data_IF_384557297864
#
_entry.id   IF_384557297864
#
_cell.length_a   1.000
_cell.length_b   1.000
_cell.length_c   1.000
_cell.angle_alpha   90.00
_cell.angle_beta   90.00
_cell.angle_gamma   90.00
#
_symmetry.space_group_name_H-M   'P 1'
#
loop_
_entity.id
_entity.type
_entity.pdbx_description
1 polymer ?
#
# COMPACT_ATOMS: atom_id res chain seq x y z
N UNK A 1 -11.68 1.40 13.00
CA UNK A 1 -10.41 2.17 13.15
C UNK A 1 -9.50 1.17 12.78
N UNK A 2 -9.42 0.85 11.44
CA UNK A 2 -8.22 -0.25 10.98
C UNK A 2 -7.27 -0.64 11.68
N UNK A 3 -6.79 -1.09 12.47
CA UNK A 3 -5.53 -1.93 12.93
C UNK A 3 -4.24 -2.15 12.48
N UNK A 4 -4.83 -2.15 11.00
CA UNK A 4 -3.96 -2.92 9.77
C UNK A 4 -3.02 -1.62 9.46
N UNK A 5 -3.07 -0.08 9.64
CA UNK A 5 -1.81 0.52 8.86
C UNK A 5 -0.92 0.69 10.13
N UNK A 6 -1.14 0.67 11.19
CA UNK A 6 0.13 0.14 12.05
C UNK A 6 0.99 -0.65 12.32
N UNK A 7 0.62 -1.59 11.96
CA UNK A 7 1.40 -3.05 11.80
C UNK A 7 2.18 -3.02 10.92
N UNK A 8 1.73 -2.30 9.84
CA UNK A 8 3.12 -2.15 8.24
C UNK A 8 4.10 -1.66 9.09
N UNK A 9 4.30 -0.59 9.40
CA UNK A 9 5.44 0.36 10.19
C UNK A 9 6.14 -0.62 10.58
N UNK A 10 5.91 -1.27 11.36
CA UNK A 10 7.06 -2.33 12.80
C UNK A 10 7.27 -3.40 12.34
N UNK A 11 6.21 -3.95 11.39
CA UNK A 11 6.85 -5.15 10.21
C UNK A 11 8.09 -4.95 9.52
N UNK A 12 7.93 -3.98 8.87
CA UNK A 12 9.21 -3.34 7.97
C UNK A 12 10.50 -2.89 9.18
N UNK A 13 10.05 -1.72 10.36
CA UNK A 13 11.29 -1.59 11.34
C UNK A 13 11.95 -3.26 11.61
N UNK A 14 11.13 -4.16 11.89
CA UNK A 14 11.44 -5.53 12.78
C UNK A 14 11.67 -6.19 11.07
N UNK A 15 11.44 -5.66 10.08
CA UNK A 15 12.36 -6.57 8.52
C UNK A 15 13.56 -5.87 8.19
N UNK A 16 13.60 -4.65 8.58
CA UNK A 16 15.13 -3.69 8.79
C UNK A 16 15.89 -4.52 9.33
N UNK A 17 15.78 -4.39 10.67
CA UNK A 17 16.94 -5.37 11.48
C UNK A 17 17.17 -6.62 11.38
N UNK A 18 16.50 -6.90 10.42
CA UNK A 18 16.38 -8.68 10.33
C UNK A 18 16.59 -9.16 8.78
N UNK A 19 16.44 -8.74 8.35
CA UNK A 19 16.84 -8.76 6.59
C UNK A 19 17.23 -7.39 5.88
N UNK A 20 18.84 -7.90 5.69
CA UNK A 20 19.10 -6.40 4.46
C UNK A 20 19.20 -6.07 3.43
N UNK A 21 17.45 -6.92 2.97
CA UNK A 21 17.19 -6.27 1.64
C UNK A 21 15.93 -5.94 1.44
N UNK A 22 15.32 -4.88 1.97
CA UNK A 22 14.29 -3.83 1.98
C UNK A 22 15.19 -2.95 1.29
N UNK A 23 15.86 -2.85 1.09
CA UNK A 23 16.48 -1.62 0.18
C UNK A 23 16.27 -1.74 -1.37
N UNK A 24 15.25 -0.76 -1.61
CA UNK A 24 14.71 -0.20 -2.96
C UNK A 24 15.57 1.19 -3.23
N UNK A 25 15.67 1.80 -2.40
CA UNK A 25 16.32 3.64 -2.25
C UNK A 25 17.65 3.79 -1.62
N UNK A 26 18.02 5.12 -1.50
CA UNK A 26 19.40 5.16 -1.00
C UNK A 26 19.21 6.05 0.13
N UNK A 27 20.64 5.72 0.91
CA UNK A 27 20.69 6.52 2.37
C UNK A 27 19.78 5.41 3.75
N UNK A 28 19.30 4.52 2.99
CA UNK A 28 18.80 3.37 3.91
C UNK A 28 17.45 3.28 3.19
N UNK A 29 17.16 4.51 2.36
CA UNK A 29 15.46 3.63 1.85
C UNK A 29 14.40 3.37 2.68
N UNK A 30 13.89 2.48 2.51
CA UNK A 30 12.69 2.08 2.91
C UNK A 30 13.07 2.20 4.58
N UNK A 31 13.62 1.58 4.99
CA UNK A 31 14.69 1.55 6.45
C UNK A 31 14.75 2.85 7.30
N UNK A 32 15.59 3.91 6.15
CA UNK A 32 15.67 4.98 6.96
C UNK A 32 14.31 5.62 7.46
N UNK A 33 13.05 6.03 6.19
CA UNK A 33 11.88 6.00 6.54
C UNK A 33 11.00 5.89 7.77
N UNK A 34 11.17 4.07 7.54
CA UNK A 34 9.93 3.73 8.50
C UNK A 34 10.79 4.15 10.29
N UNK A 35 12.49 3.80 10.17
CA UNK A 35 12.88 4.28 11.53
C UNK A 35 12.18 5.67 12.29
N UNK A 36 12.47 6.65 11.14
CA UNK A 36 12.68 7.69 11.36
C UNK A 36 11.15 8.38 11.96
N UNK A 37 9.89 7.44 10.87
CA UNK A 37 8.92 7.59 10.91
C UNK A 37 8.33 7.16 12.74
N UNK A 38 8.79 5.80 12.68
CA UNK A 38 8.33 4.87 14.23
C UNK A 38 9.26 6.00 15.32
N UNK A 39 10.15 6.35 15.38
CA UNK A 39 10.90 7.05 16.68
C UNK A 39 10.24 8.56 16.24
N UNK A 40 10.03 9.11 15.04
CA UNK A 40 9.04 10.43 15.58
C UNK A 40 7.43 10.43 16.24
N UNK A 41 6.76 8.63 15.87
CA UNK A 41 6.14 9.07 16.90
C UNK A 41 6.08 8.55 18.06
N UNK A 42 6.83 7.56 18.75
CA UNK A 42 7.63 7.64 19.91
C UNK A 42 7.59 8.89 20.79
N UNK A 43 8.34 9.81 19.92
CA UNK A 43 8.33 11.59 20.78
C UNK A 43 6.90 12.03 20.99
N UNK A 44 6.03 11.76 19.69
CA UNK A 44 4.73 12.41 19.61
C UNK A 44 4.32 11.82 21.03
N UNK A 45 3.94 9.98 21.00
CA UNK A 45 3.29 9.63 22.05
C UNK A 45 3.79 10.08 23.65
N UNK A 46 5.35 10.63 23.61
CA UNK A 46 6.09 11.04 25.17
C UNK A 46 5.56 12.69 25.41
N UNK A 47 5.14 13.38 24.24
CA UNK A 47 4.52 14.71 24.46
C UNK A 47 3.26 14.62 24.60
N UNK A 48 2.71 13.49 23.91
CA UNK A 48 1.08 13.91 24.12
C UNK A 48 0.55 12.60 25.55
N UNK A 49 1.18 11.69 25.84
CA UNK A 49 0.74 11.61 27.20
C UNK A 49 1.15 11.90 28.87
N UNK A 50 2.57 13.07 28.00
CA UNK A 50 3.25 13.48 29.02
C UNK A 50 4.19 12.22 29.69
N UNK A 51 4.68 11.63 29.21
CA UNK A 51 5.47 10.10 29.61
C UNK A 51 7.06 10.18 29.32
N UNK A 52 7.71 9.30 29.68
CA UNK A 52 8.82 9.04 29.56
C UNK A 52 8.90 8.32 28.21
N UNK A 53 10.63 8.84 27.29
CA UNK A 53 10.17 7.69 26.18
C UNK A 53 10.00 6.51 26.04
N UNK A 54 10.59 6.07 27.25
CA UNK A 54 10.76 4.26 27.66
C UNK A 54 8.91 3.66 27.93
N UNK A 55 8.45 4.47 28.45
CA UNK A 55 6.98 4.32 28.86
C UNK A 55 6.50 4.64 27.27
N UNK A 56 6.87 5.39 26.71
CA UNK A 56 5.87 5.73 25.16
C UNK A 56 6.57 4.26 24.28
N UNK A 57 7.91 3.84 24.66
CA UNK A 57 8.01 2.59 23.62
C UNK A 57 7.45 1.64 24.11
N UNK A 58 6.86 1.26 24.90
CA UNK A 58 5.90 0.35 25.89
C UNK A 58 4.56 -0.01 25.61
N UNK A 59 4.55 1.45 25.36
CA UNK A 59 2.97 1.60 25.17
C UNK A 59 2.88 1.37 23.48
N UNK A 60 3.42 2.41 22.44
CA UNK A 60 3.77 1.86 21.37
C UNK A 60 3.57 0.18 20.97
N UNK A 61 4.04 -0.35 21.82
CA UNK A 61 4.24 -1.90 21.41
C UNK A 61 2.98 -2.78 22.28
N UNK A 62 1.99 -1.75 23.03
CA UNK A 62 1.19 -2.45 23.25
C UNK A 62 -0.05 -2.28 22.44
N UNK A 63 0.07 -0.74 21.51
CA UNK A 63 -0.82 -1.11 20.38
C UNK A 63 -0.98 -2.15 19.21
N UNK A 64 -0.27 -2.66 19.19
CA UNK A 64 -0.10 -3.77 18.36
C UNK A 64 -0.77 -4.87 18.72
N UNK A 65 -0.84 -5.85 17.65
CA UNK A 65 -1.68 -7.58 17.49
C UNK A 65 -0.58 -8.26 18.31
N UNK A 66 -0.99 -9.29 19.42
CA UNK A 66 -0.40 -10.02 20.15
C UNK A 66 1.05 -10.51 19.86
N UNK A 67 0.68 -11.26 18.35
CA UNK A 67 1.63 -11.96 17.59
C UNK A 67 3.42 -10.72 17.23
N UNK A 68 2.99 -9.33 17.26
CA UNK A 68 3.59 -8.80 16.63
C UNK A 68 4.33 -8.25 18.04
N UNK A 69 3.16 -7.99 18.97
CA UNK A 69 3.59 -7.18 20.01
C UNK A 69 4.79 -7.62 20.97
N UNK A 70 5.24 -8.94 20.79
CA UNK A 70 6.34 -9.91 21.70
C UNK A 70 8.10 -9.17 21.25
N UNK A 71 7.88 -9.53 19.30
CA UNK A 71 8.95 -8.54 18.72
C UNK A 71 8.70 -7.62 19.51
N UNK A 72 8.07 -6.61 19.02
CA UNK A 72 8.42 -5.38 19.16
C UNK A 72 9.14 -4.76 20.77
N UNK A 73 8.79 -6.00 21.87
CA UNK A 73 8.93 -5.79 23.40
C UNK A 73 10.67 -6.33 22.94
N UNK A 74 10.98 -7.38 22.54
CA UNK A 74 12.36 -7.55 22.33
C UNK A 74 13.30 -6.34 21.66
N UNK A 75 12.98 -6.08 20.35
CA UNK A 75 13.15 -4.35 19.66
C UNK A 75 13.64 -3.57 21.05
N UNK A 76 12.59 -2.97 21.31
CA UNK A 76 12.61 -1.87 22.72
C UNK A 76 13.93 -2.55 23.81
N UNK A 77 13.87 -3.68 24.63
CA UNK A 77 14.73 -4.26 25.20
C UNK A 77 16.31 -3.72 24.59
N UNK A 78 16.68 -3.88 23.44
CA UNK A 78 17.49 -3.92 23.16
C UNK A 78 18.09 -2.29 22.41
N UNK A 79 17.33 -2.02 21.42
CA UNK A 79 17.35 -0.59 20.59
C UNK A 79 16.77 0.38 21.81
N UNK A 80 16.16 0.46 22.29
CA UNK A 80 15.67 1.40 23.60
C UNK A 80 16.27 2.35 24.41
N UNK A 81 17.57 1.48 24.88
CA UNK A 81 18.83 2.55 25.56
C UNK A 81 18.95 3.52 24.56
N UNK A 82 19.71 3.52 23.25
CA UNK A 82 20.42 3.93 22.22
C UNK A 82 19.19 5.26 21.78
N UNK A 83 18.33 4.61 21.53
CA UNK A 83 16.88 6.07 21.52
C UNK A 83 16.62 6.58 22.58
N UNK A 84 16.64 6.04 23.56
CA UNK A 84 16.47 7.14 24.87
C UNK A 84 17.95 8.26 24.48
N UNK A 85 18.67 7.55 24.81
CA UNK A 85 20.38 7.96 24.91
C UNK A 85 19.90 9.44 23.97
N UNK A 86 19.50 9.35 22.84
CA UNK A 86 19.45 10.51 21.09
C UNK A 86 18.58 11.39 21.91
N UNK A 87 17.44 10.50 22.76
CA UNK A 87 15.86 12.06 22.22
C UNK A 87 16.75 13.00 23.71
N UNK A 88 17.54 12.20 24.82
CA UNK A 88 18.43 12.82 25.62
C UNK A 88 19.24 13.93 25.97
N UNK A 89 20.16 13.72 24.26
CA UNK A 89 20.90 14.77 23.60
C UNK A 89 19.86 15.99 22.58
N UNK A 90 18.92 15.69 22.78
CA UNK A 90 17.80 16.61 21.95
C UNK A 90 18.72 16.15 20.30
N UNK A 91 18.50 15.17 20.06
CA UNK A 91 18.51 14.34 18.94
C UNK A 91 17.25 14.41 17.83
N UNK A 92 17.67 14.52 16.57
CA UNK A 92 15.73 14.28 15.65
C UNK A 92 15.42 12.79 15.75
N UNK A 93 14.47 12.30 15.34
CA UNK A 93 14.54 11.13 14.96
C UNK A 93 15.77 10.44 13.54
N UNK A 94 15.72 11.55 12.45
CA UNK A 94 16.81 10.89 11.50
C UNK A 94 18.00 10.82 11.68
N UNK A 95 18.63 11.19 12.85
CA UNK A 95 20.00 11.03 13.83
C UNK A 95 19.64 9.97 14.46
N UNK A 96 18.87 9.83 15.21
CA UNK A 96 18.75 8.73 16.30
C UNK A 96 18.76 6.88 15.05
N UNK A 97 18.20 7.61 14.34
CA UNK A 97 17.91 6.14 12.78
C UNK A 97 19.50 6.10 12.51
N UNK A 98 20.19 7.28 12.34
CA UNK A 98 21.83 6.74 11.80
C UNK A 98 22.58 6.48 13.12
N UNK A 99 22.18 6.20 14.24
CA UNK A 99 22.83 5.78 15.70
C UNK A 99 22.25 4.54 15.06
N UNK A 100 21.73 3.60 14.93
CA UNK A 100 20.94 2.20 14.58
C UNK A 100 21.45 1.65 12.96
N UNK A 101 21.77 2.60 12.03
CA UNK A 101 22.20 2.20 10.65
C UNK A 101 20.83 1.84 9.90
N UNK A 102 20.28 2.38 10.32
CA UNK A 102 18.68 2.31 9.22
C UNK A 102 18.40 3.30 8.15
N UNK A 103 19.10 4.71 8.93
CA UNK A 103 20.14 5.62 8.20
C UNK A 103 21.38 5.48 7.80
N UNK A 104 21.72 6.01 6.75
CA UNK A 104 23.20 5.83 6.26
C UNK A 104 23.57 7.32 5.30
N UNK A 105 24.40 7.56 5.22
CA UNK A 105 24.65 8.52 3.87
C UNK A 105 25.07 7.73 2.63
N UNK A 106 24.74 7.44 1.92
CA UNK A 106 25.44 6.89 0.35
C UNK A 106 26.27 7.91 -0.54
N UNK A 107 27.54 7.33 -0.86
CA UNK A 107 28.40 8.10 -1.62
C UNK A 107 27.29 8.87 -2.70
N UNK A 108 27.48 10.13 -3.07
CA UNK A 108 27.00 11.20 -4.08
C UNK A 108 25.43 11.25 -3.68
N UNK A 109 24.99 10.98 -2.14
CA UNK A 109 23.34 11.13 -2.26
C UNK A 109 23.27 12.71 -1.22
N UNK A 110 22.40 13.41 -1.78
CA UNK A 110 22.05 14.65 -0.50
C UNK A 110 21.67 13.56 0.53
N UNK A 111 22.00 14.19 2.02
CA UNK A 111 21.67 14.25 3.55
C UNK A 111 20.08 14.42 3.74
N UNK A 112 18.87 12.73 3.28
CA UNK A 112 17.80 13.45 3.47
C UNK A 112 17.31 13.78 5.17
N UNK A 113 16.30 14.20 5.55
CA UNK A 113 16.13 15.11 6.56
C UNK A 113 14.23 15.57 6.49
N UNK A 114 13.67 14.23 7.62
CA UNK A 114 11.97 15.03 7.32
C UNK A 114 12.20 15.91 8.96
N UNK A 115 12.73 15.86 10.28
CA UNK A 115 12.61 16.53 11.29
C UNK A 115 13.87 17.77 11.48
N UNK A 116 13.09 19.39 11.27
CA UNK A 116 14.50 19.93 11.54
C UNK A 116 14.68 20.18 12.88
N UNK A 117 16.12 19.94 12.87
CA UNK A 117 17.19 19.97 14.23
C UNK A 117 16.78 21.23 14.92
N UNK A 118 17.11 20.86 16.28
CA UNK A 118 16.49 21.72 16.96
C UNK A 118 18.38 22.51 17.52
N UNK A 119 19.29 21.77 16.96
CA UNK A 119 20.64 22.09 17.11
C UNK A 119 21.63 22.56 15.74
N UNK A 120 21.96 23.71 16.01
CA UNK A 120 23.20 24.44 15.36
C UNK A 120 24.74 23.89 15.10
N UNK A 121 24.25 22.55 14.95
CA UNK A 121 25.60 21.35 15.15
C UNK A 121 26.33 21.52 13.53
N UNK A 122 27.40 21.70 13.49
CA UNK A 122 28.79 21.82 11.89
C UNK A 122 28.72 20.27 11.64
N UNK A 123 28.41 19.03 12.38
CA UNK A 123 28.30 17.63 11.96
C UNK A 123 27.25 17.13 10.95
N UNK A 124 27.74 16.11 10.36
CA UNK A 124 26.22 15.60 9.86
C UNK A 124 25.46 14.34 10.45
N UNK A 125 24.92 14.14 10.22
CA UNK A 125 23.58 13.34 10.76
C UNK A 125 24.32 11.99 10.96
N UNK A 126 24.89 11.16 10.15
CA UNK A 126 25.59 10.30 10.23
C UNK A 126 27.14 10.30 11.38
N UNK A 127 27.90 11.42 11.52
CA UNK A 127 28.65 11.98 12.67
C UNK A 127 27.84 11.54 13.43
N UNK A 128 26.89 12.51 13.94
CA UNK A 128 26.01 12.68 15.34
C UNK A 128 25.71 11.07 15.83
N UNK A 129 25.30 10.30 14.38
CA UNK A 129 24.67 9.05 15.06
C UNK A 129 25.70 8.06 14.93
N UNK A 130 26.92 8.12 14.61
CA UNK A 130 28.31 6.90 15.12
C UNK A 130 28.66 7.80 16.48
N UNK A 131 28.53 9.20 16.97
CA UNK A 131 28.99 9.35 18.17
C UNK A 131 27.79 8.70 19.21
N UNK A 132 26.67 8.72 19.07
CA UNK A 132 25.72 7.96 19.91
C UNK A 132 26.60 6.66 19.72
N UNK A 133 26.41 5.84 18.92
CA UNK A 133 26.75 4.43 18.90
C UNK A 133 28.24 4.27 19.11
N UNK A 134 28.93 4.52 19.25
CA UNK A 134 30.19 4.69 20.22
C UNK A 134 29.78 3.98 21.50
N UNK A 135 28.95 4.47 22.41
CA UNK A 135 28.95 3.63 24.22
C UNK A 135 28.08 2.68 23.37
N UNK A 136 27.47 1.88 22.55
CA UNK A 136 26.84 0.19 22.39
C UNK A 136 27.71 0.02 21.10
N UNK A 137 28.94 -0.90 21.76
CA UNK A 137 29.85 -1.80 20.85
C UNK A 137 29.58 -2.98 19.79
N UNK A 138 27.97 -3.42 21.02
CA UNK A 138 27.61 -4.54 20.51
C UNK A 138 26.43 -4.60 19.65
N UNK A 139 26.03 -3.10 19.28
CA UNK A 139 24.81 -3.25 18.45
C UNK A 139 25.50 -3.60 17.07
N UNK A 140 26.49 -3.25 16.42
CA UNK A 140 26.88 -3.46 15.17
C UNK A 140 26.74 -4.66 14.89
N UNK A 141 27.23 -5.71 15.69
CA UNK A 141 26.98 -7.47 15.96
C UNK A 141 25.69 -7.82 15.55
N UNK A 142 24.76 -6.77 16.28
CA UNK A 142 23.15 -7.40 16.36
C UNK A 142 22.58 -7.75 15.03
N UNK A 143 23.10 -6.03 14.24
CA UNK A 143 22.32 -6.00 12.86
C UNK A 143 23.14 -6.46 11.82
N UNK A 144 24.16 -7.39 12.04
CA UNK A 144 25.24 -8.11 10.28
C UNK A 144 24.57 -9.42 10.92
N UNK A 145 23.81 -10.06 11.78
CA UNK A 145 23.66 -11.14 11.63
C UNK A 145 22.51 -12.00 10.65
N UNK A 146 22.23 -13.29 10.23
CA UNK A 146 21.00 -13.65 9.71
C UNK A 146 19.97 -14.05 10.41
N UNK A 147 19.47 -12.19 10.98
CA UNK A 147 17.99 -12.48 11.89
C UNK A 147 16.88 -13.10 11.34
N UNK A 148 16.75 -13.49 10.24
CA UNK A 148 15.81 -14.69 9.96
C UNK A 148 16.08 -16.09 10.52
N UNK A 149 17.36 -15.73 11.41
CA UNK A 149 17.70 -17.72 12.04
C UNK A 149 17.25 -17.81 13.61
N UNK A 150 17.11 -16.46 13.81
CA UNK A 150 16.48 -16.45 15.00
C UNK A 150 15.08 -16.45 15.66
N UNK A 151 15.02 -17.41 16.67
CA UNK A 151 13.83 -18.04 16.70
C UNK A 151 12.69 -16.81 16.96
N UNK A 152 11.39 -16.92 16.08
CA UNK A 152 10.61 -16.23 16.43
C UNK A 152 10.54 -15.35 15.24
N UNK A 153 11.47 -14.32 14.70
CA UNK A 153 11.92 -13.56 13.55
C UNK A 153 12.16 -14.76 12.48
N UNK A 154 12.71 -15.75 12.07
CA UNK A 154 11.91 -16.71 11.44
C UNK A 154 10.85 -16.97 10.52
N UNK A 155 9.63 -16.54 11.94
CA UNK A 155 8.48 -17.27 11.60
C UNK A 155 7.77 -15.89 10.83
N UNK A 156 8.40 -14.76 11.29
CA UNK A 156 8.13 -13.07 10.23
C UNK A 156 8.44 -13.18 8.65
N UNK A 157 9.58 -13.82 9.07
CA UNK A 157 10.29 -13.71 7.53
C UNK A 157 9.08 -14.85 6.35
N UNK A 158 8.56 -15.77 7.17
CA UNK A 158 7.98 -16.68 6.24
C UNK A 158 6.64 -15.65 5.90
N UNK A 159 5.88 -15.19 6.57
CA UNK A 159 4.90 -14.44 6.70
C UNK A 159 4.93 -13.93 5.33
N UNK A 160 6.23 -13.04 5.46
CA UNK A 160 6.10 -12.11 4.52
C UNK A 160 6.28 -12.74 3.12
N UNK A 161 7.30 -13.94 2.79
CA UNK A 161 7.25 -14.51 1.69
C UNK A 161 6.39 -15.16 0.95
N UNK A 162 5.13 -16.14 1.88
CA UNK A 162 3.77 -16.50 1.22
C UNK A 162 2.57 -14.85 1.35
N UNK A 163 2.79 -14.08 2.36
CA UNK A 163 1.44 -13.28 2.28
C UNK A 163 2.05 -12.14 1.37
N UNK A 164 2.75 -11.43 1.23
CA UNK A 164 3.48 -9.95 0.27
C UNK A 164 3.95 -10.28 -0.78
N UNK A 165 4.92 -11.32 -0.84
CA UNK A 165 5.63 -11.35 -2.18
C UNK A 165 4.41 -12.26 -2.70
N UNK A 166 4.35 -13.41 -2.76
CA UNK A 166 3.27 -14.92 -3.32
C UNK A 166 1.53 -14.59 -2.74
N UNK A 167 1.15 -13.44 -2.20
CA UNK A 167 -0.14 -13.20 -2.22
C UNK A 167 -1.25 -13.72 -2.21
N UNK A 168 -0.47 -14.81 -1.09
CA UNK A 168 -1.29 -15.74 -0.17
C UNK A 168 -1.44 -15.65 0.71
N UNK A 169 -2.94 -16.56 1.08
CA UNK A 169 -3.02 -16.43 2.60
C UNK A 169 -2.20 -17.04 3.52
N UNK A 170 -2.15 -16.19 4.89
CA UNK A 170 -1.32 -17.19 5.76
C UNK A 170 -1.92 -18.50 6.66
N UNK A 171 -2.87 -18.65 6.40
CA UNK A 171 -3.26 -20.18 6.44
C UNK A 171 -4.44 -20.40 5.41
N UNK A 172 -3.58 -21.49 4.68
CA UNK A 172 -4.71 -21.75 3.58
C UNK A 172 -4.09 -23.30 3.75
N UNK A 173 -4.93 -24.44 4.26
CA UNK A 173 -4.54 -25.40 3.96
C UNK A 173 -4.60 -26.48 3.14
N UNK A 174 -6.14 -26.22 2.76
CA UNK A 174 -5.91 -26.84 1.17
C UNK A 174 -5.76 -26.56 -0.22
N UNK A 175 -5.35 -25.38 0.37
CA UNK A 175 -4.41 -24.51 -1.09
C UNK A 175 -5.47 -24.20 -2.40
N UNK A 176 -6.26 -23.71 -1.73
CA UNK A 176 -7.22 -23.35 -2.30
C UNK A 176 -7.60 -21.88 -2.34
N UNK A 177 -6.23 -21.01 -2.09
CA UNK A 177 -6.10 -19.22 -1.54
C UNK A 177 -6.81 -18.78 -0.90
N UNK A 178 -7.84 -19.52 -0.41
CA UNK A 178 -9.19 -18.80 0.55
C UNK A 178 -8.94 -18.76 1.92
N UNK A 179 -8.61 -17.93 3.00
CA UNK A 179 -8.05 -17.60 4.05
C UNK A 179 -9.43 -18.02 4.84
N UNK A 180 -9.02 -18.14 6.18
CA UNK A 180 -10.06 -18.19 8.03
C UNK A 180 -9.58 -17.17 8.03
N UNK A 181 -8.38 -16.26 8.13
CA UNK A 181 -8.28 -15.07 9.12
C UNK A 181 -8.12 -14.02 8.22
N UNK A 182 -9.16 -12.72 8.68
CA UNK A 182 -9.39 -11.94 8.30
C UNK A 182 -8.09 -11.09 7.68
N UNK A 183 -7.07 -10.91 8.70
CA UNK A 183 -5.86 -10.10 7.91
C UNK A 183 -4.71 -10.77 6.83
N UNK A 184 -3.65 -10.96 6.31
CA UNK A 184 -3.11 -11.13 5.85
C UNK A 184 -2.99 -11.83 4.53
N UNK A 185 -4.00 -11.25 3.72
CA UNK A 185 -4.38 -12.19 2.37
C UNK A 185 -5.66 -13.33 2.77
N UNK A 186 -6.18 -13.21 3.86
CA UNK A 186 -7.47 -14.15 3.75
C UNK A 186 -9.11 -13.34 3.81
N UNK A 187 -9.61 -13.14 4.85
CA UNK A 187 -10.85 -13.16 4.10
C UNK A 187 -11.55 -11.31 4.06
N UNK A 188 -10.39 -10.76 4.58
CA UNK A 188 -10.47 -8.94 3.64
C UNK A 188 -10.05 -9.13 2.74
N UNK A 189 -9.63 -9.59 1.89
CA UNK A 189 -9.21 -9.65 0.38
C UNK A 189 -10.32 -10.50 -0.70
N UNK A 190 -10.15 -11.56 0.27
CA UNK A 190 -11.26 -12.99 -0.69
C UNK A 190 -12.41 -13.39 0.32
N UNK A 191 -13.61 -13.61 0.38
CA UNK A 191 -14.28 -14.44 1.22
C UNK A 191 -14.05 -15.10 1.77
N UNK A 192 -14.45 -15.45 3.08
CA UNK A 192 -13.69 -16.09 4.39
C UNK A 192 -13.78 -17.94 3.74
N UNK A 193 -12.88 -18.48 3.57
CA UNK A 193 -13.67 -19.97 3.53
C UNK A 193 -13.93 -20.51 4.91
N UNK A 194 -14.98 -21.36 4.33
CA UNK A 194 -16.24 -22.01 5.02
C UNK A 194 -15.34 -23.54 5.49
N UNK A 195 -14.39 -23.83 4.72
CA UNK A 195 -13.75 -25.45 5.09
C UNK A 195 -12.54 -25.18 4.26
N UNK A 196 -11.72 -24.85 5.31
CA UNK A 196 -9.94 -25.00 4.79
C UNK A 196 -9.72 -26.55 5.20
N UNK A 197 -10.40 -27.30 4.84
CA UNK A 197 -10.10 -28.65 4.58
C UNK A 197 -10.44 -29.10 3.24
N UNK A 198 -11.22 -28.49 2.75
CA UNK A 198 -12.11 -28.84 1.34
C UNK A 198 -11.55 -27.99 -0.38
N UNK A 199 -10.36 -28.06 -0.75
CA UNK A 199 -10.21 -27.21 -1.92
C UNK A 199 -11.32 -27.21 -2.65
N UNK A 200 -12.51 -27.58 -2.99
CA UNK A 200 -13.99 -27.42 -3.61
C UNK A 200 -14.98 -26.40 -2.74
N UNK A 201 -14.45 -26.07 -1.57
CA UNK A 201 -15.62 -25.28 -0.76
C UNK A 201 -15.27 -24.18 -0.57
N UNK A 202 -15.21 -23.07 -1.72
CA UNK A 202 -15.10 -21.79 -1.48
C UNK A 202 -15.69 -20.62 -2.31
N UNK A 203 -15.44 -19.71 -1.86
CA UNK A 203 -15.57 -18.23 -1.99
C UNK A 203 -15.74 -18.25 -3.98
N UNK A 204 -17.13 -18.29 -5.12
CA UNK A 204 -16.98 -18.75 -6.16
C UNK A 204 -16.99 -20.09 -6.82
N UNK A 205 -17.08 -20.75 -6.40
CA UNK A 205 -17.69 -22.17 -6.74
C UNK A 205 -18.88 -22.55 -7.18
N UNK A 206 -19.43 -23.24 -7.65
CA UNK A 206 -20.98 -23.73 -7.76
C UNK A 206 -21.35 -24.09 -7.00
N UNK A 207 -22.17 -22.92 -6.08
CA UNK A 207 -22.58 -22.52 -4.93
C UNK A 207 -21.86 -22.61 -3.82
N UNK A 208 -21.70 -21.17 -3.48
CA UNK A 208 -21.86 -19.53 -3.55
C UNK A 208 -21.02 -18.45 -3.00
N UNK A 209 -21.32 -17.33 -4.19
CA UNK A 209 -20.25 -15.88 -4.49
C UNK A 209 -19.00 -15.36 -4.18
N UNK A 210 -18.76 -14.59 -5.18
CA UNK A 210 -17.17 -14.35 -5.14
C UNK A 210 -16.37 -13.74 -4.74
N UNK A 211 -15.06 -13.31 -5.42
CA UNK A 211 -14.24 -12.31 -5.19
C UNK A 211 -13.10 -11.21 -6.55
N UNK A 212 -12.55 -10.04 -5.69
CA UNK A 212 -11.74 -9.25 -6.64
C UNK A 212 -9.77 -9.23 -6.44
N UNK A 213 -9.77 -9.05 -7.17
CA UNK A 213 -7.95 -8.58 -7.15
C UNK A 213 -7.39 -7.50 -8.30
N UNK A 214 -6.09 -6.51 -7.34
CA UNK A 214 -5.68 -5.67 -8.36
C UNK A 214 -4.00 -5.62 -8.54
N UNK A 215 -3.18 -5.13 -9.51
CA UNK A 215 -2.00 -5.32 -9.79
C UNK A 215 -1.61 -4.02 -10.90
N UNK A 216 -0.31 -3.93 -11.06
CA UNK A 216 0.13 -3.14 -12.48
C UNK A 216 0.68 -4.01 -13.56
N UNK A 217 0.41 -3.24 -15.18
CA UNK A 217 0.11 -3.81 -16.20
C UNK A 217 1.84 -4.58 -16.30
N UNK A 218 2.49 -4.79 -16.00
CA UNK A 218 4.14 -5.98 -15.98
C UNK A 218 4.07 -6.74 -15.14
N UNK A 219 3.33 -6.94 -13.91
CA UNK A 219 2.87 -8.04 -12.77
C UNK A 219 1.41 -8.48 -12.94
N UNK A 220 0.47 -7.84 -13.58
CA UNK A 220 -1.40 -7.95 -13.49
C UNK A 220 -1.24 -9.43 -14.02
N UNK A 221 -0.29 -10.21 -14.89
CA UNK A 221 -0.38 -11.28 -15.14
C UNK A 221 -0.04 -12.42 -14.52
N UNK A 222 0.88 -12.13 -13.23
CA UNK A 222 0.86 -12.91 -12.29
C UNK A 222 -0.15 -12.69 -11.26
N UNK A 223 -0.56 -11.88 -10.79
CA UNK A 223 -1.58 -11.68 -9.98
C UNK A 223 -3.23 -11.91 -10.85
N UNK A 224 -2.96 -11.79 -11.89
CA UNK A 224 -4.14 -12.36 -12.30
C UNK A 224 -4.38 -13.70 -12.76
N UNK A 225 -3.28 -14.57 -12.84
CA UNK A 225 -3.25 -16.21 -12.08
C UNK A 225 -3.05 -16.55 -10.99
N UNK A 226 -3.51 -15.82 -9.92
CA UNK A 226 -4.01 -16.32 -8.80
C UNK A 226 -5.67 -16.14 -8.34
N UNK A 227 -6.30 -15.54 -9.73
CA UNK A 227 -7.46 -15.81 -10.33
C UNK A 227 -7.92 -16.99 -10.08
N UNK A 228 -8.58 -17.64 -9.67
CA UNK A 228 -9.14 -18.71 -9.26
C UNK A 228 -10.68 -18.94 -9.96
N UNK A 229 -10.72 -19.18 -11.28
CA UNK A 229 -12.09 -19.69 -12.26
C UNK A 229 -11.85 -20.74 -12.78
N UNK A 230 -13.05 -21.98 -12.28
CA UNK A 230 -13.31 -23.17 -13.51
C UNK A 230 -14.23 -22.72 -14.74
N UNK A 231 -13.89 -22.24 -15.80
CA UNK A 231 -14.89 -22.20 -17.09
C UNK A 231 -15.99 -22.91 -17.29
N UNK A 232 -16.54 -23.91 -17.43
CA UNK A 232 -17.04 -24.59 -17.38
C UNK A 232 -18.15 -24.74 -16.17
N UNK A 233 -17.63 -25.25 -14.81
CA UNK A 233 -18.16 -25.29 -13.12
C UNK A 233 -18.65 -23.65 -12.45
N UNK A 234 -17.84 -22.28 -12.95
CA UNK A 234 -18.08 -21.51 -12.44
C UNK A 234 -19.42 -20.61 -12.64
N UNK A 235 -19.76 -19.45 -12.06
CA UNK A 235 -20.67 -18.41 -12.37
C UNK A 235 -19.95 -17.42 -13.18
N UNK A 236 -20.39 -16.61 -14.24
CA UNK A 236 -19.49 -15.47 -14.88
C UNK A 236 -19.33 -14.10 -14.01
N UNK A 237 -18.26 -13.51 -14.28
CA UNK A 237 -18.06 -12.54 -13.36
C UNK A 237 -18.25 -11.16 -13.91
N UNK A 238 -18.64 -10.05 -13.43
CA UNK A 238 -17.85 -8.67 -13.42
C UNK A 238 -16.93 -8.55 -13.19
N UNK A 239 -15.19 -8.42 -13.89
CA UNK A 239 -14.47 -8.06 -14.17
C UNK A 239 -14.07 -6.79 -14.38
N UNK A 240 -13.29 -5.55 -13.22
CA UNK A 240 -12.94 -4.54 -13.01
C UNK A 240 -11.21 -4.70 -12.90
N UNK A 241 -11.47 -4.46 -14.84
CA UNK A 241 -9.59 -4.14 -14.97
C UNK A 241 -9.24 -2.88 -15.08
N UNK A 242 -8.29 -2.53 -13.68
CA UNK A 242 -8.15 -1.30 -12.98
C UNK A 242 -6.60 -1.06 -12.28
N UNK A 243 -6.05 -0.50 -13.60
CA UNK A 243 -3.90 -0.18 -13.54
C UNK A 243 -4.16 1.32 -13.73
N UNK A 244 -4.67 1.59 -12.24
CA UNK A 244 -4.67 3.19 -12.34
C UNK A 244 -3.45 4.33 -12.35
N UNK A 245 -2.04 3.80 -11.66
CA UNK A 245 -0.98 4.92 -11.38
C UNK A 245 0.21 4.21 -11.51
N UNK A 246 0.66 3.01 -11.41
CA UNK A 246 1.88 2.36 -11.29
C UNK A 246 2.28 2.21 -12.46
N UNK A 247 2.18 2.27 -13.71
CA UNK A 247 2.18 2.54 -15.37
C UNK A 247 3.20 4.23 -15.60
N UNK A 248 2.75 4.95 -14.73
CA UNK A 248 3.69 6.45 -14.45
C UNK A 248 3.84 6.72 -13.14
N UNK A 249 3.63 5.92 -12.14
CA UNK A 249 3.93 6.21 -10.68
C UNK A 249 5.27 5.38 -10.31
N UNK A 250 6.53 6.09 -9.63
CA UNK A 250 8.21 5.62 -10.02
C UNK A 250 8.23 6.17 -8.96
N UNK A 251 9.21 6.14 -8.00
CA UNK A 251 10.58 6.71 -7.16
C UNK A 251 11.70 6.40 -7.60
N UNK A 252 12.07 6.28 -8.94
CA UNK A 252 13.31 6.82 -9.34
C UNK A 252 13.40 8.06 -9.46
N UNK A 253 15.23 8.23 -9.99
CA UNK A 253 15.37 9.61 -10.09
C UNK A 253 14.81 10.12 -11.24
N UNK A 254 15.45 9.36 -12.60
CA UNK A 254 14.90 9.91 -13.67
C UNK A 254 13.31 8.93 -13.85
N UNK A 255 12.91 9.63 -13.14
CA UNK A 255 11.17 9.13 -13.03
C UNK A 255 10.44 9.06 -14.53
N UNK A 256 11.08 9.43 -15.71
CA UNK A 256 10.20 9.60 -17.15
C UNK A 256 10.54 8.65 -17.91
N UNK A 257 11.79 8.71 -17.87
CA UNK A 257 12.14 7.03 -18.15
C UNK A 257 12.03 6.04 -18.06
N UNK A 258 10.90 5.85 -16.76
CA UNK A 258 10.68 4.46 -15.74
C UNK A 258 9.35 4.55 -16.07
N UNK A 259 8.71 5.81 -17.04
CA UNK A 259 7.20 5.16 -16.89
C UNK A 259 6.89 4.39 -18.10
N UNK A 260 5.85 3.32 -18.04
CA UNK A 260 5.33 3.16 -19.07
C UNK A 260 5.29 3.42 -20.49
N UNK A 261 5.49 2.93 -21.97
CA UNK A 261 5.17 3.62 -22.78
C UNK A 261 3.81 3.46 -23.45
N UNK A 262 3.13 3.97 -24.43
CA UNK A 262 1.36 4.10 -25.05
C UNK A 262 1.87 2.38 -25.59
N UNK A 263 2.99 1.91 -26.29
CA UNK A 263 2.94 0.55 -26.84
C UNK A 263 2.94 -0.62 -25.72
N UNK A 264 3.78 -0.48 -25.15
CA UNK A 264 3.73 -1.25 -23.98
C UNK A 264 2.85 -1.10 -23.16
N UNK A 265 1.98 -0.25 -22.66
CA UNK A 265 0.70 -0.35 -22.47
C UNK A 265 -0.09 -1.09 -23.11
N UNK A 266 -0.09 -0.98 -24.36
CA UNK A 266 -1.81 -1.44 -25.64
C UNK A 266 -1.13 -3.07 -25.40
N UNK A 267 0.09 -3.37 -25.74
CA UNK A 267 0.33 -4.62 -25.74
C UNK A 267 0.02 -5.08 -24.50
N UNK A 268 0.18 -4.73 -23.28
CA UNK A 268 0.23 -5.37 -22.09
C UNK A 268 -1.17 -5.97 -21.69
N UNK A 269 -2.20 -4.57 -21.91
CA UNK A 269 -3.36 -4.64 -22.05
C UNK A 269 -3.82 -5.96 -22.85
N UNK A 270 -3.93 -5.91 -23.81
CA UNK A 270 -4.16 -7.10 -24.93
C UNK A 270 -3.71 -8.37 -24.30
N UNK A 271 -2.98 -8.69 -23.95
CA UNK A 271 -2.52 -10.02 -22.97
C UNK A 271 -3.27 -10.38 -22.01
N UNK A 272 -3.44 -8.96 -21.32
CA UNK A 272 -4.27 -9.42 -20.07
C UNK A 272 -6.05 -9.75 -20.59
N UNK A 273 -6.39 -8.96 -21.32
CA UNK A 273 -7.51 -9.64 -22.19
C UNK A 273 -7.65 -11.06 -22.43
N UNK A 274 -6.57 -11.50 -23.44
CA UNK A 274 -6.64 -12.68 -23.90
C UNK A 274 -6.21 -13.19 -23.02
N UNK A 275 -5.76 -13.44 -21.77
CA UNK A 275 -5.75 -14.41 -20.73
C UNK A 275 -7.08 -14.54 -19.59
N UNK A 276 -7.45 -13.18 -19.90
CA UNK A 276 -8.86 -13.52 -18.98
C UNK A 276 -9.73 -14.30 -20.08
N UNK A 277 -9.52 -13.95 -21.01
CA UNK A 277 -10.59 -15.37 -22.03
C UNK A 277 -10.10 -16.88 -22.00
N UNK A 278 -8.95 -17.06 -21.73
CA UNK A 278 -8.78 -18.74 -21.03
C UNK A 278 -9.15 -18.98 -19.57
N UNK A 279 -9.36 -18.14 -18.78
CA UNK A 279 -10.11 -17.99 -17.56
C UNK A 279 -11.30 -17.77 -17.48
N UNK A 280 -11.87 -16.84 -17.65
CA UNK A 280 -13.37 -16.55 -18.04
C UNK A 280 -14.36 -17.52 -18.05
N UNK A 281 -15.37 -17.68 -17.34
CA UNK A 281 -16.74 -18.60 -18.27
C UNK A 281 -17.30 -17.48 -19.06
N UNK A 282 -17.98 -18.43 -19.60
CA UNK A 282 -18.95 -17.61 -21.34
C UNK A 282 -19.84 -16.55 -20.54
N UNK A 283 -20.17 -15.34 -20.63
CA UNK A 283 -21.59 -14.72 -20.13
C UNK A 283 -20.78 -13.96 -18.78
N UNK A 284 -19.69 -13.85 -18.95
CA UNK A 284 -19.12 -12.76 -18.73
C UNK A 284 -18.71 -11.35 -18.75
N UNK A 285 -18.00 -10.03 -17.77
CA UNK A 285 -17.99 -9.18 -18.20
C UNK A 285 -16.97 -7.91 -17.86
N UNK A 286 -15.80 -7.36 -18.99
CA UNK A 286 -15.02 -6.88 -18.48
C UNK A 286 -14.63 -5.43 -18.63
N UNK A 287 -15.11 -4.77 -17.41
CA UNK A 287 -14.86 -3.22 -17.75
C UNK A 287 -12.84 -3.12 -17.55
N UNK A 288 -12.42 -2.16 -18.23
CA UNK A 288 -11.24 -2.05 -18.27
C UNK A 288 -11.38 -0.05 -17.75
N UNK A 289 -10.38 0.10 -16.99
CA UNK A 289 -10.52 1.31 -16.27
C UNK A 289 -9.32 2.35 -17.08
N UNK A 290 -9.39 3.56 -17.30
CA UNK A 290 -8.22 4.15 -17.68
C UNK A 290 -7.40 4.52 -16.56
N UNK A 291 -6.34 5.59 -16.56
CA UNK A 291 -5.55 5.77 -15.52
C UNK A 291 -5.81 6.95 -15.02
N UNK A 292 -5.62 7.05 -13.36
CA UNK A 292 -6.17 8.03 -12.36
C UNK A 292 -5.25 9.83 -13.15
N UNK A 293 -6.36 10.71 -12.81
CA UNK A 293 -5.59 11.85 -13.14
C UNK A 293 -4.96 12.62 -11.92
N UNK A 294 -3.52 12.32 -11.59
CA UNK A 294 -3.02 12.88 -10.16
C UNK A 294 -2.53 14.63 -10.15
N UNK A 295 -3.00 14.78 -11.20
CA UNK A 295 -2.68 15.89 -11.26
C UNK A 295 -2.87 17.25 -9.96
N UNK A 296 -3.99 16.50 -9.64
CA UNK A 296 -4.56 17.47 -8.55
C UNK A 296 -4.00 16.98 -6.57
N UNK A 297 -3.07 15.86 -6.89
CA UNK A 297 -3.05 15.55 -5.76
C UNK A 297 -1.83 16.60 -4.28
N UNK A 298 -0.80 17.09 -5.46
CA UNK A 298 0.18 17.93 -4.87
C UNK A 298 -0.59 19.11 -4.84
N UNK A 299 -1.50 19.75 -5.32
CA UNK A 299 -2.29 20.72 -4.65
C UNK A 299 -3.34 21.05 -3.92
N UNK A 300 -3.72 19.78 -3.59
CA UNK A 300 -4.48 19.45 -2.63
C UNK A 300 -4.02 19.47 -1.07
N UNK A 301 -2.41 19.18 -1.13
CA UNK A 301 -1.81 18.50 0.10
C UNK A 301 -0.44 18.87 0.15
N UNK A 302 0.10 20.07 -0.49
CA UNK A 302 1.37 20.56 -0.17
C UNK A 302 1.57 21.28 1.05
N UNK A 303 0.40 22.01 1.16
CA UNK A 303 0.34 23.36 2.09
C UNK A 303 -0.38 22.47 3.42
N UNK A 304 -0.89 21.65 3.15
CA UNK A 304 -1.29 20.75 4.81
C UNK A 304 -0.39 20.41 5.63
N UNK A 305 -0.32 19.93 7.26
CA UNK A 305 0.20 19.63 7.76
C UNK A 305 0.11 17.71 7.99
N UNK A 306 1.03 16.98 7.55
CA UNK A 306 0.80 16.08 7.63
C UNK A 306 0.26 15.21 9.20
N UNK A 307 0.19 14.38 9.49
CA UNK A 307 -0.48 13.61 10.09
C UNK A 307 1.01 13.31 11.57
N UNK A 308 2.39 13.22 11.05
CA UNK A 308 3.62 13.38 11.65
C UNK A 308 4.18 14.52 12.19
N UNK A 309 3.41 15.66 11.21
CA UNK A 309 3.52 17.40 11.65
C UNK A 309 2.17 17.63 12.71
N UNK A 310 1.36 17.18 13.57
CA UNK A 310 0.29 17.38 14.15
C UNK A 310 0.83 17.36 15.58
N UNK A 311 1.97 17.27 16.37
CA UNK A 311 2.89 17.66 17.33
C UNK A 311 4.44 17.95 17.25
N UNK A 312 4.18 18.55 18.05
CA UNK A 312 6.19 19.71 17.64
C UNK A 312 5.49 20.15 16.75
N UNK A 313 6.82 20.85 15.40
CA UNK A 313 7.07 21.68 14.87
C UNK A 313 6.33 21.07 13.81
N UNK A 314 5.69 21.89 12.92
CA UNK A 314 4.95 21.31 11.40
C UNK A 314 5.56 20.68 10.67
N UNK A 315 5.28 19.60 9.88
CA UNK A 315 5.82 18.92 8.92
C UNK A 315 4.40 19.06 7.70
N UNK A 316 4.58 19.35 6.67
CA UNK A 316 3.74 19.35 5.72
C UNK A 316 3.99 18.27 4.63
N UNK A 317 3.04 18.21 3.58
CA UNK A 317 3.11 16.86 3.06
C UNK A 317 3.99 17.55 1.48
N UNK A 318 4.37 18.02 1.25
CA UNK A 318 5.43 18.81 0.72
C UNK A 318 6.91 18.35 1.10
N UNK A 319 7.18 18.66 2.29
CA UNK A 319 8.47 18.08 3.36
C UNK A 319 8.45 16.20 3.06
N UNK A 320 6.88 15.62 3.11
CA UNK A 320 7.16 14.55 3.42
C UNK A 320 7.79 14.25 1.82
N UNK A 321 6.80 14.56 1.04
CA UNK A 321 7.39 14.11 -0.28
C UNK A 321 8.77 14.17 -0.86
N UNK A 322 9.35 15.31 -0.57
CA UNK A 322 10.83 15.52 -1.06
C UNK A 322 11.58 14.89 -0.20
N UNK A 323 10.86 14.34 1.40
CA UNK A 323 11.86 13.48 2.06
C UNK A 323 11.57 12.11 1.42
N UNK A 324 10.65 11.25 1.31
CA UNK A 324 10.26 10.01 0.50
C UNK A 324 11.16 10.01 -1.36
N UNK A 325 11.19 11.51 -2.10
CA UNK A 325 12.04 11.75 -3.12
C UNK A 325 13.14 11.25 -3.13
N UNK A 326 13.90 11.96 -1.65
CA UNK A 326 15.55 12.36 -1.47
C UNK A 326 15.89 10.37 -1.07
N UNK A 327 15.48 9.78 -0.62
CA UNK A 327 15.09 8.59 -0.35
C UNK A 327 15.51 7.37 -1.47
N UNK A 328 14.66 8.08 -3.01
CA UNK A 328 14.35 7.43 -4.03
C UNK A 328 13.37 6.57 -3.28
N UNK A 329 12.07 6.42 -2.55
CA UNK A 329 11.02 5.41 -2.18
C UNK A 329 9.99 5.93 -2.02
N UNK A 330 9.63 7.55 -2.74
CA UNK A 330 8.54 7.88 -3.11
C UNK A 330 7.31 7.21 -4.07
N UNK A 331 6.40 7.01 -3.50
CA UNK A 331 4.97 5.96 -4.32
C UNK A 331 5.20 6.61 -5.46
N UNK A 332 5.53 8.22 -5.99
CA UNK A 332 4.82 8.33 -7.36
C UNK A 332 5.70 9.88 -7.63
N UNK A 333 7.41 9.93 -7.46
CA UNK A 333 7.67 11.12 -7.97
C UNK A 333 7.16 11.92 -9.11
N UNK A 334 6.79 11.48 -10.21
CA UNK A 334 5.84 12.35 -10.88
C UNK A 334 5.02 12.99 -10.20
N UNK A 335 4.05 12.48 -9.76
CA UNK A 335 2.75 13.52 -9.29
C UNK A 335 3.11 13.54 -7.83
N UNK A 336 4.01 13.64 -6.96
CA UNK A 336 3.85 13.88 -5.46
C UNK A 336 5.66 14.95 -5.49
N UNK A 337 5.95 15.88 -6.54
CA UNK A 337 6.58 16.72 -6.69
C UNK A 337 6.22 18.11 -6.60
N UNK A 338 7.34 19.08 -5.98
CA UNK A 338 7.07 20.05 -6.14
C UNK A 338 7.25 20.77 -7.76
N UNK A 339 7.90 20.25 -8.34
CA UNK A 339 8.11 20.33 -9.81
C UNK A 339 6.79 20.38 -11.01
N UNK A 340 6.46 21.35 -10.73
CA UNK A 340 4.90 21.47 -11.87
C UNK A 340 4.85 20.79 -13.52
N UNK A 341 6.24 20.80 -13.85
CA UNK A 341 6.30 20.65 -15.26
C UNK A 341 6.63 19.30 -15.19
N UNK A 342 6.85 18.66 -14.37
CA UNK A 342 7.05 16.99 -13.91
C UNK A 342 5.56 16.46 -13.67
N UNK A 343 4.81 17.39 -13.16
CA UNK A 343 3.45 16.75 -12.59
C UNK A 343 2.97 16.98 -13.99
N UNK A 344 3.32 17.66 -14.82
CA UNK A 344 2.36 18.07 -16.33
C UNK A 344 2.41 17.01 -17.42
N UNK A 345 4.02 16.55 -17.29
CA UNK A 345 4.43 15.27 -18.14
C UNK A 345 3.61 14.16 -17.88
N UNK A 346 3.72 14.17 -16.72
CA UNK A 346 3.23 12.95 -15.67
C UNK A 346 1.67 12.34 -15.98
N UNK A 347 1.00 13.54 -16.06
CA UNK A 347 -0.79 13.42 -16.40
C UNK A 347 -0.64 13.81 -18.03
N UNK A 348 -0.24 13.89 -18.83
CA UNK A 348 -0.04 13.80 -19.88
C UNK A 348 0.05 12.57 -20.42
N UNK A 349 1.11 12.03 -19.64
CA UNK A 349 1.73 10.60 -20.10
C UNK A 349 -0.13 9.22 -19.58
N UNK A 350 -0.26 9.91 -18.35
CA UNK A 350 -1.35 9.08 -17.84
C UNK A 350 -2.73 9.14 -18.64
N UNK A 351 -2.88 10.63 -19.53
CA UNK A 351 -3.66 10.17 -20.47
C UNK A 351 -3.69 9.23 -21.67
N UNK A 352 -2.27 9.77 -21.97
CA UNK A 352 -1.89 8.72 -23.08
C UNK A 352 -1.63 7.22 -23.01
N UNK A 353 -1.62 6.90 -21.63
CA UNK A 353 -1.83 5.29 -21.52
C UNK A 353 -3.31 5.08 -20.90
N UNK A 354 -4.33 6.05 -21.28
CA UNK A 354 -5.77 6.05 -20.96
C UNK A 354 -6.22 5.32 -22.40
N UNK A 355 -5.51 6.37 -23.08
CA UNK A 355 -5.89 5.92 -24.68
C UNK A 355 -5.51 4.49 -25.33
N UNK A 356 -4.46 3.80 -24.74
CA UNK A 356 -3.76 3.09 -25.24
C UNK A 356 -4.71 1.70 -24.52
N UNK A 357 -5.22 1.80 -23.46
CA UNK A 357 -6.05 1.02 -22.75
C UNK A 357 -7.14 1.07 -23.38
N UNK A 358 -8.05 1.91 -24.03
CA UNK A 358 -8.88 2.20 -24.32
C UNK A 358 -9.20 1.36 -25.88
N UNK A 359 -7.78 1.70 -26.48
CA UNK A 359 -7.46 1.27 -28.20
C UNK A 359 -7.44 -0.44 -28.52
N UNK A 360 -6.98 -0.81 -26.99
CA UNK A 360 -6.52 -2.40 -26.78
C UNK A 360 -8.02 -3.21 -26.78
N UNK A 361 -8.65 -2.27 -25.28
CA UNK A 361 -10.39 -3.08 -25.20
C UNK A 361 -11.09 -3.08 -26.22
N UNK A 362 -10.90 -2.03 -27.32
CA UNK A 362 -11.48 -2.03 -28.73
C UNK A 362 -11.24 -2.87 -30.19
N UNK A 363 -10.22 -2.88 -29.42
CA UNK A 363 -9.66 -3.94 -30.85
C UNK A 363 -9.63 -5.63 -30.30
N UNK A 364 -9.34 -5.65 -29.08
CA UNK A 364 -9.66 -7.55 -28.45
C UNK A 364 -11.01 -7.62 -28.75
N UNK A 365 -11.16 -8.75 -29.52
CA UNK A 365 -12.16 -9.28 -29.78
C UNK A 365 -12.74 -10.71 -28.82
N UNK A 366 -13.17 -10.62 -27.90
CA UNK A 366 -13.38 -11.84 -26.75
C UNK A 366 -14.26 -12.83 -27.07
N UNK A 367 -13.66 -13.83 -26.84
CA UNK A 367 -14.76 -14.79 -26.57
C UNK A 367 -15.82 -15.59 -25.85
N UNK A 368 -15.39 -15.21 -24.54
CA UNK A 368 -15.96 -15.95 -23.08
C UNK A 368 -16.85 -14.38 -22.14
N UNK A 369 -16.26 -13.36 -22.86
CA UNK A 369 -17.27 -12.38 -21.84
C UNK A 369 -17.10 -11.03 -23.04
N UNK A 370 -18.40 -9.85 -22.33
CA UNK A 370 -18.33 -8.44 -23.08
C UNK A 370 -17.32 -7.36 -22.60
N UNK A 371 -16.96 -6.79 -23.46
CA UNK A 371 -16.02 -5.50 -22.95
C UNK A 371 -16.59 -4.39 -22.88
N UNK A 372 -15.60 -3.44 -22.25
CA UNK A 372 -16.01 -2.38 -21.97
C UNK A 372 -15.14 -1.25 -21.26
N UNK A 373 -15.22 0.41 -21.60
CA UNK A 373 -13.82 1.43 -21.23
C UNK A 373 -15.09 2.22 -20.68
N UNK A 374 -14.07 2.72 -19.40
CA UNK A 374 -14.53 4.03 -18.72
C UNK A 374 -13.07 4.82 -17.97
N UNK A 375 -12.88 5.78 -18.52
CA UNK A 375 -12.01 7.23 -17.88
C UNK A 375 -12.44 6.78 -16.30
N UNK A 376 -11.28 6.97 -15.88
CA UNK A 376 -10.99 6.78 -14.35
C UNK A 376 -11.63 7.95 -13.52
N UNK A 377 -13.36 7.81 -12.91
CA UNK A 377 -13.90 8.79 -12.94
C UNK A 377 -13.80 9.24 -11.32
N UNK A 378 -13.12 9.84 -10.81
CA UNK A 378 -12.21 10.44 -9.70
C UNK A 378 -12.62 12.18 -10.13
N UNK A 379 -12.67 12.40 -10.68
CA UNK A 379 -12.68 13.82 -11.18
C UNK A 379 -14.53 13.97 -11.02
N UNK A 380 -15.88 13.07 -11.04
CA UNK A 380 -16.79 13.33 -10.84
C UNK A 380 -17.43 12.51 -9.40
N UNK A 381 -16.19 11.94 -8.91
CA UNK A 381 -16.52 10.99 -7.48
C UNK A 381 -16.06 12.72 -6.44
N UNK A 382 -14.92 13.80 -6.67
CA UNK A 382 -14.87 15.10 -6.27
C UNK A 382 -16.12 15.63 -6.21
N UNK A 383 -16.93 15.69 -7.49
CA UNK A 383 -17.43 16.72 -7.58
C UNK A 383 -19.16 16.17 -6.63
N UNK A 384 -19.25 15.09 -6.12
CA UNK A 384 -20.60 14.46 -5.87
C UNK A 384 -19.95 14.60 -4.45
N UNK A 385 -18.25 14.51 -3.50
CA UNK A 385 -18.48 14.93 -2.56
C UNK A 385 -18.07 16.72 -1.90
N UNK A 386 -17.74 17.07 -3.17
CA UNK A 386 -18.02 18.91 -2.77
C UNK A 386 -19.70 18.84 -2.52
N UNK A 387 -20.32 18.67 -3.39
CA UNK A 387 -21.82 19.10 -3.74
C UNK A 387 -22.78 17.99 -2.19
N UNK A 388 -21.96 17.34 -1.36
CA UNK A 388 -22.09 17.16 -0.15
C UNK A 388 -21.49 17.75 1.41
N UNK A 389 -20.86 18.88 0.54
CA UNK A 389 -20.41 19.94 1.48
C UNK A 389 -18.94 19.40 1.76
N UNK A 390 -18.44 18.56 1.46
CA UNK A 390 -16.78 17.70 1.31
C UNK A 390 -15.41 18.76 1.22
N UNK A 391 -14.53 18.08 1.40
CA UNK A 391 -13.62 19.32 1.23
C UNK A 391 -12.52 17.91 0.37
N UNK A 392 -11.94 18.21 -1.31
CA UNK A 392 -11.33 17.48 -2.19
C UNK A 392 -10.27 16.26 -1.49
N UNK A 393 -9.21 17.34 -0.44
CA UNK A 393 -8.08 16.54 0.03
C UNK A 393 -8.51 15.51 1.01
N UNK A 394 -9.85 15.53 1.55
CA UNK A 394 -10.35 14.73 2.21
C UNK A 394 -10.86 13.10 2.15
N UNK A 395 -10.66 12.98 0.38
CA UNK A 395 -10.53 12.04 0.05
C UNK A 395 -9.05 11.28 -0.86
N UNK A 396 -8.40 11.68 -0.11
CA UNK A 396 -6.77 10.93 -0.33
C UNK A 396 -6.31 10.88 1.13
N UNK A 397 -5.55 9.14 0.83
CA UNK A 397 -4.87 8.72 2.02
C UNK A 397 -4.54 9.55 3.09
N UNK A 398 -4.47 9.85 4.23
CA UNK A 398 -3.53 11.13 5.05
C UNK A 398 -2.29 10.35 5.46
N UNK A 399 -1.91 9.13 5.67
CA UNK A 399 -0.42 8.68 5.84
C UNK A 399 0.43 8.88 4.39
N UNK A 400 0.16 8.29 3.14
CA UNK A 400 0.89 8.43 2.33
C UNK A 400 0.46 9.58 1.48
N UNK A 401 -0.46 10.22 1.55
CA UNK A 401 -1.06 11.43 0.70
C UNK A 401 -1.13 11.59 -0.79
N UNK A 402 -1.65 9.92 -0.95
CA UNK A 402 -1.23 9.29 -2.51
C UNK A 402 -2.60 8.91 -2.76
N UNK A 403 -2.92 7.98 -2.05
CA UNK A 403 -4.34 6.87 -1.87
C UNK A 403 -5.35 7.32 -2.26
N UNK A 404 -6.50 6.81 -3.10
CA UNK A 404 -7.75 7.10 -2.45
C UNK A 404 -7.99 6.76 -1.22
N UNK A 405 -8.61 7.36 -0.32
CA UNK A 405 -9.09 7.20 0.73
C UNK A 405 -10.37 6.07 1.12
N UNK A 406 -10.80 5.38 1.95
CA UNK A 406 -11.81 4.30 2.16
C UNK A 406 -12.85 5.35 1.80
N UNK A 407 -12.99 6.75 1.95
CA UNK A 407 -14.67 7.77 1.19
C UNK A 407 -14.05 7.91 0.13
N UNK A 408 -13.12 8.08 -0.67
CA UNK A 408 -12.74 8.18 -1.73
C UNK A 408 -13.43 7.04 -2.69
N UNK A 409 -12.81 5.79 -2.14
CA UNK A 409 -13.10 4.42 -2.70
C UNK A 409 -14.91 4.40 -3.10
N UNK A 410 -15.69 4.45 -1.74
CA UNK A 410 -16.54 4.21 -1.81
C UNK A 410 -17.44 5.34 -2.74
N UNK A 411 -17.14 6.40 -2.78
CA UNK A 411 -17.94 7.26 -3.61
C UNK A 411 -17.46 7.10 -5.60
N UNK A 412 -16.11 7.04 -5.54
CA UNK A 412 -15.49 6.20 -7.08
C UNK A 412 -16.66 4.75 -7.36
N UNK A 413 -16.79 4.17 -6.35
CA UNK A 413 -17.78 2.40 -6.51
C UNK A 413 -19.06 3.02 -7.33
N UNK A 414 -19.63 4.30 -6.25
CA UNK A 414 -21.04 4.63 -6.46
C UNK A 414 -21.05 5.22 -7.66
N UNK A 415 -20.28 5.84 -8.39
CA UNK A 415 -20.17 6.32 -9.92
C UNK A 415 -19.95 5.25 -11.21
N UNK A 416 -19.06 4.52 -10.30
CA UNK A 416 -18.83 3.38 -11.48
C UNK A 416 -20.19 2.17 -11.83
N UNK A 417 -20.60 1.71 -10.41
CA UNK A 417 -22.16 1.47 -10.02
C UNK A 417 -23.03 2.29 -11.11
N UNK A 418 -23.06 3.63 -10.97
CA UNK A 418 -24.05 4.29 -11.76
C UNK A 418 -23.81 4.12 -12.89
N UNK A 419 -22.59 4.42 -13.46
CA UNK A 419 -22.12 4.26 -15.36
C UNK A 419 -22.24 2.35 -15.58
N UNK A 420 -22.36 1.72 -15.32
CA UNK A 420 -23.11 0.41 -15.13
C UNK A 420 -24.16 0.32 -15.61
N UNK A 421 -25.31 0.91 -14.40
CA UNK A 421 -26.62 0.81 -14.54
C UNK A 421 -26.90 1.65 -15.91
N UNK A 422 -26.67 2.80 -16.35
CA UNK A 422 -27.19 3.34 -17.43
C UNK A 422 -26.50 2.88 -18.17
N UNK A 423 -25.08 2.18 -18.41
CA UNK A 423 -24.41 1.85 -19.85
C UNK A 423 -23.93 0.76 -20.43
N UNK A 424 -24.33 -0.13 -18.95
CA UNK A 424 -24.39 -1.33 -19.74
C UNK A 424 -25.61 -2.20 -18.25
N UNK A 425 -27.02 -2.17 -18.46
CA UNK A 425 -27.84 -2.47 -17.27
C UNK A 425 -27.61 -4.02 -17.61
N UNK A 426 -27.72 -4.31 -19.15
CA UNK A 426 -27.73 -5.87 -18.94
C UNK A 426 -26.69 -6.79 -18.64
N UNK A 427 -25.85 -5.92 -17.85
CA UNK A 427 -24.26 -6.53 -17.46
C UNK A 427 -24.59 -6.67 -15.59
N UNK A 428 -26.01 -6.55 -15.15
CA UNK A 428 -26.02 -6.41 -13.70
C UNK A 428 -27.56 -7.10 -14.04
N UNK A 429 -27.43 -7.95 -12.99
CA UNK A 429 -28.27 -9.47 -12.47
C UNK A 429 -29.19 -8.69 -12.07
N UNK A 430 -30.50 -8.82 -12.71
CA UNK A 430 -31.79 -8.28 -11.46
C UNK A 430 -31.74 -8.65 -10.05
N UNK A 431 -32.30 -7.65 -9.41
CA UNK A 431 -32.59 -7.84 -7.98
C UNK A 431 -33.17 -9.86 -7.98
N UNK A 432 -32.76 -10.33 -6.95
CA UNK A 432 -32.97 -11.80 -6.67
C UNK A 432 -34.41 -11.76 -6.13
N UNK A 433 -35.69 -12.33 -6.74
CA UNK A 433 -37.00 -11.77 -5.89
C UNK A 433 -37.12 -12.56 -4.59
N UNK A 434 -36.16 -13.41 -3.90
CA UNK A 434 -36.19 -14.41 -2.56
C UNK A 434 -35.00 -13.72 -1.95
N UNK A 435 -34.17 -12.41 -1.61
CA UNK A 435 -33.48 -12.22 -1.23
C UNK A 435 -34.65 -11.72 0.58
N UNK A 436 -35.92 -11.51 0.69
CA UNK A 436 -36.64 -11.35 1.76
C UNK A 436 -36.54 -12.70 1.74
N UNK A 437 -36.75 -14.03 1.28
CA UNK A 437 -36.61 -15.70 2.21
C UNK A 437 -35.59 -15.94 2.63
N UNK A 438 -34.34 -15.11 2.05
CA UNK A 438 -32.68 -15.44 2.00
C UNK A 438 -32.33 -15.04 3.42
N UNK A 439 -32.65 -13.50 3.88
CA UNK A 439 -32.78 -12.82 5.04
C UNK A 439 -33.47 -13.43 6.25
N UNK A 440 -34.61 -14.24 5.78
CA UNK A 440 -35.41 -14.76 6.76
C UNK A 440 -34.90 -16.05 7.32
N UNK A 441 -34.49 -16.93 6.29
CA UNK A 441 -34.35 -18.11 6.68
C UNK A 441 -32.68 -18.03 7.14
N UNK A 442 -31.97 -17.62 6.62
CA UNK A 442 -30.06 -17.75 6.76
C UNK A 442 -29.57 -16.09 7.27
N UNK A 443 -30.70 -15.33 7.92
CA UNK A 443 -30.10 -14.25 8.38
C UNK A 443 -29.04 -13.51 7.79
N UNK A 444 -28.20 -13.53 8.27
CA UNK A 444 -26.47 -12.63 7.72
C UNK A 444 -25.75 -13.81 6.80
N UNK A 445 -26.63 -14.42 6.42
CA UNK A 445 -26.04 -15.90 5.97
C UNK A 445 -24.48 -16.23 6.07
N UNK A 446 -24.07 -16.10 7.87
CA UNK A 446 -22.77 -16.49 8.42
C UNK A 446 -21.80 -15.44 8.55
N UNK A 447 -22.76 -14.44 8.37
CA UNK A 447 -21.51 -12.93 8.91
C UNK A 447 -20.56 -13.07 7.27
N UNK A 448 -19.73 -12.11 7.38
CA UNK A 448 -18.52 -11.68 6.61
C UNK A 448 -16.95 -12.80 6.30
#
# INVERSE_FOLDING_TARGET
MSTASGMYLLLVVLFSIVNGNLARGVNGGVDCASCTIVVGVIEHLSILYNETIVTSLERFCNYLPSDIKTYCKVAVDYLGPIIVEGFLKNETPDIICHSITLCRDDPGQPECRLFSSKSLSNLSHSQRGANLRQRYPWLPSLLTSKACDLPGIKEICKIFEEVFNNHMPLVDIDGDRFGTEESFRGSAWRGKDCDDFSSKIRPGARSVMGDYQGGKSKSILDIAKTLTRDQQNDVPLLVIYSLVGNDVCNGHNDTIAHMTTYEEMYNRTLTGLAYLDTVLPIGSHVLTIGLANGSILYDLLHDRVHPLGRVGPPITYSKVYSYLECLEISPCNGWLSSNDTLRAFTSERAVNLSIAVHDATNTYSPKNFDSGYLDFPFDQAIQEWISQGGKPWQLIESVDGFHISQYGHAITSDVIWSWLQSNKPHWLPPANPHNADIERVFKDQGGY
#
